data_IF_539742516141
#
_entry.id   IF_539742516141
#
_cell.length_a   1.000
_cell.length_b   1.000
_cell.length_c   1.000
_cell.angle_alpha   90.00
_cell.angle_beta   90.00
_cell.angle_gamma   90.00
#
_symmetry.space_group_name_H-M   'P 1'
#
loop_
_entity.id
_entity.type
_entity.pdbx_description
1 polymer ?
#
# COMPACT_ATOMS: atom_id res chain seq x y z
N UNK A 1 16.29 3.34 2.31
CA UNK A 1 14.67 3.88 2.58
C UNK A 1 14.14 3.08 3.35
N UNK A 2 13.20 3.60 4.36
CA UNK A 2 12.28 2.48 4.92
C UNK A 2 10.81 3.05 4.73
N UNK A 3 10.02 1.95 4.77
CA UNK A 3 8.92 2.34 3.94
C UNK A 3 8.34 0.95 5.19
N UNK A 4 7.52 1.54 6.30
CA UNK A 4 6.60 1.08 7.70
C UNK A 4 5.56 0.98 8.01
N UNK A 5 4.93 0.32 8.50
CA UNK A 5 3.29 -0.05 8.97
C UNK A 5 3.09 -0.46 7.89
N UNK A 6 3.63 -1.36 7.08
CA UNK A 6 3.00 -2.02 5.17
C UNK A 6 2.18 -3.22 6.10
N UNK A 7 1.04 -2.58 6.55
CA UNK A 7 -0.23 -3.98 7.30
C UNK A 7 -1.36 -3.43 6.40
N UNK A 8 -2.01 -4.65 7.00
CA UNK A 8 -3.66 -5.04 6.79
C UNK A 8 -3.94 -3.56 6.88
N UNK A 9 -4.95 -2.42 6.52
CA UNK A 9 -5.80 -1.55 6.23
C UNK A 9 -5.47 -0.50 6.32
N UNK A 10 -3.39 -0.59 6.63
CA UNK A 10 -2.81 0.82 6.27
C UNK A 10 -2.35 1.30 5.15
N UNK A 11 -2.24 0.37 4.65
CA UNK A 11 -1.99 0.55 2.89
C UNK A 11 -2.62 -0.75 2.46
N UNK A 12 -3.85 -0.73 1.13
CA UNK A 12 -4.25 0.62 1.06
C UNK A 12 -4.98 1.33 2.26
N UNK A 13 -5.07 2.36 2.61
CA UNK A 13 -5.92 3.02 3.76
C UNK A 13 -7.19 2.84 3.64
N UNK A 14 -7.70 2.03 4.89
CA UNK A 14 -9.40 1.89 4.93
C UNK A 14 -9.87 2.83 4.72
N UNK A 15 -9.59 4.27 5.98
CA UNK A 15 -10.75 4.89 5.98
C UNK A 15 -11.26 5.46 4.11
N UNK A 16 -10.35 5.65 3.34
CA UNK A 16 -10.16 5.47 1.67
C UNK A 16 -11.52 4.82 0.87
N UNK A 17 -11.22 3.25 1.47
CA UNK A 17 -12.04 2.35 0.77
C UNK A 17 -13.45 2.50 0.99
N UNK A 18 -13.66 3.02 2.89
CA UNK A 18 -14.88 2.60 3.08
C UNK A 18 -15.52 4.56 2.99
N UNK A 19 -14.86 5.18 2.47
CA UNK A 19 -15.84 6.09 1.77
C UNK A 19 -15.70 6.10 0.70
N UNK A 20 -15.76 5.10 0.15
CA UNK A 20 -16.07 4.95 -1.77
C UNK A 20 -17.95 4.22 -1.32
N UNK A 21 -18.31 4.87 -2.90
CA UNK A 21 -19.48 4.19 -2.46
C UNK A 21 -19.80 3.30 -3.86
N UNK A 22 -19.10 3.82 -4.88
CA UNK A 22 -18.75 3.41 -6.23
C UNK A 22 -17.86 2.43 -6.45
N UNK A 23 -18.04 0.77 -7.21
CA UNK A 23 -17.06 0.08 -7.52
C UNK A 23 -16.36 0.42 -8.36
N UNK A 24 -16.29 1.56 -9.36
CA UNK A 24 -15.25 2.09 -10.43
C UNK A 24 -14.56 3.33 -9.51
N UNK A 25 -14.81 3.80 -8.77
CA UNK A 25 -13.80 4.88 -7.57
C UNK A 25 -13.17 3.41 -6.84
N UNK A 26 -13.85 2.75 -6.49
CA UNK A 26 -13.12 1.92 -5.48
C UNK A 26 -11.25 1.32 -6.09
N UNK A 27 -11.88 0.97 -7.31
CA UNK A 27 -10.49 0.29 -8.18
C UNK A 27 -9.63 1.50 -8.64
N UNK A 28 -9.74 2.56 -8.77
CA UNK A 28 -9.20 4.05 -8.83
C UNK A 28 -8.46 4.14 -7.21
N UNK A 29 -9.08 4.43 -6.14
CA UNK A 29 -8.44 4.43 -4.83
C UNK A 29 -7.56 2.71 -4.56
N UNK A 30 -7.52 2.30 -5.04
CA UNK A 30 -6.98 0.49 -4.91
C UNK A 30 -5.32 0.86 -5.57
N UNK A 31 -5.89 1.44 -7.55
CA UNK A 31 -5.10 2.06 -7.78
C UNK A 31 -3.59 2.96 -7.49
N UNK A 32 -4.55 3.47 -6.46
CA UNK A 32 -3.25 4.75 -6.49
C UNK A 32 -2.95 5.00 -4.64
N UNK A 33 -3.36 3.98 -3.68
CA UNK A 33 -3.14 3.39 -2.73
C UNK A 33 -1.48 2.47 -3.14
N UNK A 34 -1.63 1.38 -4.36
CA UNK A 34 -0.64 0.81 -4.78
C UNK A 34 0.05 1.71 -5.30
N UNK A 35 0.07 2.41 -6.00
CA UNK A 35 1.20 3.51 -6.64
C UNK A 35 1.65 4.57 -5.69
N UNK A 36 0.97 4.91 -4.25
CA UNK A 36 1.90 5.17 -3.25
C UNK A 36 2.75 4.10 -3.03
N UNK A 37 2.88 2.98 -2.42
CA UNK A 37 3.54 2.02 -2.30
C UNK A 37 4.61 1.60 -3.75
N UNK A 38 4.69 2.04 -4.80
CA UNK A 38 5.16 1.93 -5.42
C UNK A 38 6.74 3.12 -5.60
N UNK A 39 6.05 4.86 -5.47
CA UNK A 39 6.96 5.34 -5.52
C UNK A 39 7.39 5.72 -4.12
N UNK A 40 7.06 5.12 -2.96
CA UNK A 40 7.87 4.45 -2.10
C UNK A 40 8.93 3.93 -1.89
N UNK A 41 8.93 2.81 -2.24
CA UNK A 41 10.03 1.70 -2.24
C UNK A 41 10.94 2.10 -3.34
N UNK A 42 10.53 2.77 -4.64
CA UNK A 42 11.44 3.50 -5.38
C UNK A 42 12.07 4.62 -5.37
N UNK A 43 11.99 5.05 -4.14
CA UNK A 43 12.78 6.21 -3.67
C UNK A 43 14.34 5.98 -3.19
N UNK A 44 14.39 4.24 -2.78
CA UNK A 44 15.60 3.68 -2.50
C UNK A 44 16.33 3.46 -3.47
N UNK A 45 17.81 3.73 -3.35
CA UNK A 45 18.85 4.12 -4.30
C UNK A 45 19.81 2.87 -3.88
N UNK A 46 20.17 2.47 -2.63
CA UNK A 46 20.92 1.53 -2.57
C UNK A 46 20.61 0.48 -1.64
N UNK A 47 19.91 1.06 -0.50
CA UNK A 47 18.70 -0.47 0.31
C UNK A 47 17.60 0.26 0.59
N UNK A 48 16.28 -0.88 0.42
CA UNK A 48 15.08 -0.80 0.86
C UNK A 48 14.38 -1.66 2.10
N UNK A 49 14.04 -0.64 2.97
CA UNK A 49 13.55 -1.78 3.73
C UNK A 49 11.86 -1.82 4.09
N UNK A 50 11.06 -2.72 4.34
CA UNK A 50 10.02 -2.49 4.46
C UNK A 50 9.73 -3.63 5.21
N UNK A 51 8.82 -3.03 6.41
CA UNK A 51 8.18 -3.81 7.44
C UNK A 51 6.97 -3.67 7.67
N UNK A 52 6.41 -4.63 7.96
CA UNK A 52 4.88 -4.64 8.19
C UNK A 52 4.52 -5.71 9.46
N UNK A 53 3.75 -5.97 10.07
CA UNK A 53 2.95 -6.94 11.30
C UNK A 53 2.05 -8.05 10.56
N UNK A 54 1.55 -8.33 11.00
CA UNK A 54 0.10 -9.85 10.45
C UNK A 54 -1.08 -9.16 11.40
N UNK A 55 -2.02 -9.21 10.35
CA UNK A 55 -1.80 -9.50 9.17
C UNK A 55 -0.93 -8.12 8.24
N UNK A 56 -0.44 -8.62 6.83
CA UNK A 56 0.42 -7.63 5.99
C UNK A 56 -0.19 -7.12 4.87
N UNK A 57 -0.38 -5.96 4.43
CA UNK A 57 -0.77 -5.61 3.82
C UNK A 57 -0.69 -6.72 2.16
N UNK A 58 -2.06 -6.64 1.67
CA UNK A 58 -1.99 -7.23 0.32
C UNK A 58 -1.09 -6.71 -0.87
N UNK A 59 -0.73 -5.23 -0.58
CA UNK A 59 0.27 -4.88 -1.90
C UNK A 59 1.37 -5.86 -1.76
N UNK A 60 2.02 -6.49 -0.29
CA UNK A 60 3.10 -6.64 -0.53
C UNK A 60 3.20 -8.57 -1.07
N UNK A 61 2.37 -8.95 -1.12
CA UNK A 61 2.11 -10.23 -2.34
C UNK A 61 2.31 -9.92 -3.38
N UNK A 62 2.33 -8.67 -4.05
CA UNK A 62 3.04 -8.77 -5.34
C UNK A 62 4.54 -8.39 -5.53
N UNK A 63 5.37 -8.75 -4.19
CA UNK A 63 6.76 -8.25 -4.34
C UNK A 63 7.47 -9.84 -3.94
N UNK A 64 6.38 -10.88 -3.93
CA UNK A 64 6.99 -12.16 -3.79
C UNK A 64 7.30 -13.36 -4.85
#
# INVERSE_FOLDING_TARGET
VAVMACDDEVIPLQDRIESIADEADLEEVYSTERHLLYVACTRARDHLLVTGVKPASEFLDDML
#
